data_IF_031572919325
#
_entry.id   IF_031572919325
#
_cell.length_a   1.000
_cell.length_b   1.000
_cell.length_c   1.000
_cell.angle_alpha   90.00
_cell.angle_beta   90.00
_cell.angle_gamma   90.00
#
_symmetry.space_group_name_H-M   'P 1'
#
loop_
_entity.id
_entity.type
_entity.pdbx_description
1 polymer ?
#
# COMPACT_ATOMS: atom_id res chain seq x y z
N UNK A 1 23.00 17.90 23.53
CA UNK A 1 22.39 17.90 22.14
C UNK A 1 21.14 16.86 22.12
N UNK A 2 19.86 17.19 22.19
CA UNK A 2 18.82 16.66 22.29
C UNK A 2 18.76 15.84 20.93
N UNK A 3 19.44 14.71 20.92
CA UNK A 3 19.10 13.13 19.59
C UNK A 3 18.10 12.82 19.91
N UNK A 4 16.93 13.41 18.89
CA UNK A 4 15.63 12.42 19.03
C UNK A 4 14.79 13.08 17.97
N UNK A 5 13.94 12.71 17.54
CA UNK A 5 12.76 13.00 16.24
C UNK A 5 11.96 14.61 16.83
N UNK A 6 11.92 15.35 16.08
CA UNK A 6 11.28 16.83 16.60
C UNK A 6 9.52 16.20 17.26
N UNK A 7 8.97 15.23 16.26
CA UNK A 7 7.71 15.02 16.29
C UNK A 7 7.58 12.99 16.65
N UNK A 8 6.33 12.52 16.98
CA UNK A 8 6.16 10.99 16.95
C UNK A 8 6.02 10.44 15.19
N UNK A 9 5.43 11.90 14.32
CA UNK A 9 5.50 11.43 12.74
C UNK A 9 6.63 11.58 11.81
N UNK A 10 7.84 12.30 12.71
CA UNK A 10 9.17 12.01 12.14
C UNK A 10 10.21 11.16 12.49
N UNK A 11 9.48 10.53 13.69
CA UNK A 11 10.06 8.88 13.92
C UNK A 11 9.11 8.26 13.29
N UNK A 12 7.95 8.38 12.72
CA UNK A 12 7.01 6.85 11.77
C UNK A 12 7.89 6.92 11.09
N UNK A 13 8.05 8.11 10.04
CA UNK A 13 8.91 8.42 8.70
C UNK A 13 9.53 8.19 8.33
N UNK A 14 10.64 7.86 9.61
CA UNK A 14 12.08 7.48 9.60
C UNK A 14 11.86 5.87 9.34
N UNK A 15 10.83 5.76 10.45
CA UNK A 15 10.83 4.09 10.31
C UNK A 15 9.82 3.46 9.43
N UNK A 16 9.54 3.94 8.63
CA UNK A 16 8.51 3.70 7.35
C UNK A 16 9.71 3.65 6.29
N UNK A 17 10.80 4.67 6.48
CA UNK A 17 11.86 4.89 5.37
C UNK A 17 12.90 3.81 5.65
N UNK A 18 13.56 3.56 7.07
CA UNK A 18 14.08 2.07 7.25
C UNK A 18 13.72 0.78 6.36
N UNK A 19 12.33 0.33 6.99
CA UNK A 19 11.38 -0.67 6.35
C UNK A 19 11.76 -0.77 4.92
N UNK A 20 11.37 0.29 4.20
CA UNK A 20 11.63 0.14 2.42
C UNK A 20 13.25 -0.24 1.84
N UNK A 21 14.01 0.24 3.03
CA UNK A 21 15.74 -0.19 2.46
C UNK A 21 15.40 -1.51 2.93
N UNK A 22 15.40 -1.90 4.18
CA UNK A 22 15.43 -2.98 4.67
C UNK A 22 14.90 -3.98 3.89
N UNK A 23 13.20 -4.30 3.77
CA UNK A 23 12.62 -5.00 3.38
C UNK A 23 12.55 -5.11 1.68
N UNK A 24 13.62 -4.41 0.73
CA UNK A 24 13.29 -3.84 -0.17
C UNK A 24 13.39 -5.02 -1.13
N UNK A 25 12.32 -5.36 -2.28
CA UNK A 25 12.01 -6.93 -2.73
C UNK A 25 11.07 -7.78 -1.63
N UNK A 26 11.09 -7.99 -0.98
CA UNK A 26 10.86 -8.80 0.09
C UNK A 26 8.77 -9.02 0.24
N UNK A 27 8.20 -7.93 -0.81
CA UNK A 27 6.90 -8.13 -0.71
C UNK A 27 6.15 -6.92 0.18
N UNK A 28 6.69 -6.60 1.33
CA UNK A 28 6.39 -5.68 2.24
C UNK A 28 6.01 -4.46 2.19
N UNK A 29 6.57 -3.57 1.17
CA UNK A 29 5.99 -1.92 0.37
C UNK A 29 4.47 -2.18 0.40
N UNK A 30 3.90 -3.10 -0.39
CA UNK A 30 2.27 -2.77 -0.43
C UNK A 30 1.45 -3.69 0.53
N UNK A 31 2.12 -4.12 1.69
CA UNK A 31 1.44 -3.92 2.70
C UNK A 31 1.25 -2.94 3.81
N UNK A 32 2.60 -2.07 3.71
CA UNK A 32 2.33 -0.50 4.18
C UNK A 32 1.84 0.43 3.54
N UNK A 33 1.66 0.52 2.55
CA UNK A 33 1.20 1.28 1.61
C UNK A 33 -0.41 0.93 2.08
N UNK A 34 -0.82 -0.36 2.33
CA UNK A 34 -2.39 -1.14 2.29
C UNK A 34 -2.62 -0.75 3.74
N UNK A 35 -1.92 -1.17 4.80
CA UNK A 35 -2.80 -1.23 6.18
C UNK A 35 -2.11 0.88 6.68
N UNK A 36 -1.48 1.58 6.11
CA UNK A 36 -1.64 2.56 6.16
C UNK A 36 -2.65 3.86 5.11
N UNK A 37 -3.74 2.83 4.59
CA UNK A 37 -4.25 3.70 3.33
C UNK A 37 -3.26 4.65 2.91
N UNK A 38 -2.53 4.58 2.47
CA UNK A 38 -1.17 5.47 1.02
C UNK A 38 -1.59 5.15 0.51
N UNK A 39 -1.43 5.96 -0.48
CA UNK A 39 -1.39 6.14 -2.04
C UNK A 39 -0.51 5.23 -2.38
N UNK A 40 -0.46 4.14 -3.58
CA UNK A 40 1.04 2.82 -3.86
C UNK A 40 1.29 3.94 -4.75
N UNK A 41 2.25 4.39 -4.78
CA UNK A 41 3.71 5.30 -5.80
C UNK A 41 3.53 4.85 -7.36
N UNK A 42 3.88 5.69 -7.91
CA UNK A 42 4.02 5.11 -9.25
C UNK A 42 5.33 5.56 -9.82
N UNK A 43 5.81 4.87 -11.08
CA UNK A 43 7.06 4.42 -11.09
C UNK A 43 7.02 4.95 -12.92
N UNK A 44 8.41 5.78 -12.96
CA UNK A 44 8.75 6.01 -14.27
C UNK A 44 7.29 6.54 -15.00
N UNK A 45 6.50 6.00 -16.28
CA UNK A 45 5.35 6.38 -16.77
C UNK A 45 4.44 5.94 -16.55
N UNK A 46 4.16 5.39 -15.12
CA UNK A 46 3.33 4.46 -14.48
C UNK A 46 2.79 5.47 -13.51
N UNK A 47 1.65 6.19 -13.40
CA UNK A 47 1.19 7.13 -12.29
C UNK A 47 0.56 6.08 -10.82
N UNK A 48 0.65 7.10 -10.24
CA UNK A 48 0.24 6.37 -8.98
C UNK A 48 -0.92 6.61 -8.49
N UNK A 49 -1.26 5.19 -7.54
CA UNK A 49 -2.73 4.42 -7.35
C UNK A 49 -3.21 5.47 -6.24
N UNK A 50 -4.28 6.61 -6.18
CA UNK A 50 -4.83 6.56 -5.09
C UNK A 50 -5.37 5.62 -3.86
N UNK A 51 -5.38 5.84 -2.75
CA UNK A 51 -5.95 4.98 -1.97
C UNK A 51 -8.26 4.87 -1.93
N UNK A 52 -8.10 5.91 -2.74
CA UNK A 52 -9.78 5.88 -2.99
C UNK A 52 -9.73 5.47 -4.16
N UNK A 53 -9.19 5.08 -5.05
CA UNK A 53 -9.02 4.68 -6.29
C UNK A 53 -9.84 3.12 -6.21
N UNK A 54 -10.84 2.61 -7.16
CA UNK A 54 -11.14 1.28 -7.37
C UNK A 54 -10.06 -0.08 -7.69
N UNK A 55 -8.98 0.53 -7.97
CA UNK A 55 -8.41 -0.40 -8.33
C UNK A 55 -7.01 -0.38 -7.32
N UNK A 56 -7.19 0.20 -6.47
CA UNK A 56 -6.14 0.26 -5.07
C UNK A 56 -6.22 -0.95 -4.49
N UNK A 57 -7.65 -1.99 -4.62
CA UNK A 57 -7.64 -3.17 -4.40
C UNK A 57 -7.59 -4.22 -5.58
N UNK A 58 -7.14 -5.33 -5.26
CA UNK A 58 -7.24 -6.36 -6.50
C UNK A 58 -8.17 -7.13 -6.64
N UNK A 59 -9.02 -7.08 -8.45
CA UNK A 59 -10.22 -7.32 -8.53
C UNK A 59 -10.82 -8.92 -8.12
N UNK A 60 -11.80 -8.78 -7.59
CA UNK A 60 -12.10 -10.49 -7.57
C UNK A 60 -11.98 -11.53 -8.90
N UNK A 61 -11.70 -12.71 -8.61
CA UNK A 61 -11.26 -13.40 -10.32
C UNK A 61 -12.45 -13.91 -10.48
N UNK A 62 -12.69 -13.57 -12.05
CA UNK A 62 -13.76 -13.68 -13.24
C UNK A 62 -14.70 -15.10 -12.93
N UNK A 63 -13.77 -16.42 -12.58
CA UNK A 63 -13.69 -17.50 -12.64
C UNK A 63 -14.45 -18.08 -11.51
N UNK A 64 -14.29 -17.18 -10.21
CA UNK A 64 -15.12 -17.05 -8.50
C UNK A 64 -16.42 -16.99 -9.13
N UNK A 65 -16.49 -15.39 -9.49
CA UNK A 65 -17.69 -14.88 -9.34
C UNK A 65 -19.22 -15.95 -10.75
N UNK A 66 -18.23 -16.64 -12.05
CA UNK A 66 -18.90 -17.34 -12.38
C UNK A 66 -19.38 -18.64 -11.41
N UNK A 67 -18.83 -19.12 -10.30
CA UNK A 67 -19.16 -20.52 -9.89
C UNK A 67 -20.12 -20.28 -8.80
N UNK A 68 -20.07 -19.15 -7.92
CA UNK A 68 -20.52 -18.69 -7.29
C UNK A 68 -21.29 -17.27 -7.03
N UNK A 69 -22.55 -17.19 -7.58
CA UNK A 69 -23.21 -16.30 -7.68
C UNK A 69 -23.57 -15.22 -6.88
N UNK A 70 -23.28 -15.48 -5.75
CA UNK A 70 -23.38 -14.17 -4.65
C UNK A 70 -21.98 -14.08 -4.14
N UNK A 71 -20.81 -13.75 -4.93
CA UNK A 71 -19.31 -13.47 -5.10
C UNK A 71 -19.76 -12.07 -5.62
N UNK A 72 -19.53 -10.77 -5.46
CA UNK A 72 -20.00 -9.31 -5.95
C UNK A 72 -18.57 -9.30 -6.25
N UNK A 73 -18.35 -7.98 -7.73
CA UNK A 73 -17.03 -7.52 -7.80
C UNK A 73 -16.80 -6.63 -6.16
N UNK A 74 -15.74 -5.92 -6.53
CA UNK A 74 -15.28 -4.94 -5.79
C UNK A 74 -15.99 -3.50 -6.27
N UNK A 75 -16.39 -2.47 -5.32
CA UNK A 75 -17.09 -1.59 -5.62
C UNK A 75 -16.28 -0.89 -6.67
#
# INVERSE_FOLDING_TARGET
TVAGFATSDDLINQILTERRIEFLGEGFRSQDCLRLLADIPGKSNVAAVPATSPAYIWPIPSGERAVNKLCLPNP
#
